data_IF_069792038867
#
_entry.id   IF_069792038867
#
_cell.length_a   1.000
_cell.length_b   1.000
_cell.length_c   1.000
_cell.angle_alpha   90.00
_cell.angle_beta   90.00
_cell.angle_gamma   90.00
#
_symmetry.space_group_name_H-M   'P 1'
#
loop_
_entity.id
_entity.type
_entity.pdbx_description
1 polymer ?
#
# COMPACT_ATOMS: atom_id res chain seq x y z
N UNK A 1 50.57 25.27 11.89
CA UNK A 1 48.83 24.91 11.87
C UNK A 1 48.91 24.43 10.92
N UNK A 2 48.56 23.23 11.10
CA UNK A 2 47.63 21.93 10.17
C UNK A 2 46.27 22.34 10.02
N UNK A 3 46.18 22.81 8.98
CA UNK A 3 44.57 23.19 8.03
C UNK A 3 44.09 21.83 8.07
N UNK A 4 42.98 21.32 9.29
CA UNK A 4 42.36 20.81 9.15
C UNK A 4 41.24 20.98 8.01
N UNK A 5 41.02 20.02 7.10
CA UNK A 5 40.21 20.42 5.85
C UNK A 5 38.67 20.19 6.30
N UNK A 6 37.95 21.00 6.53
CA UNK A 6 36.71 20.53 6.85
C UNK A 6 35.93 19.23 6.48
N UNK A 7 34.79 19.04 7.51
CA UNK A 7 34.41 17.25 6.83
C UNK A 7 33.96 17.59 5.30
N UNK A 8 33.88 16.89 4.29
CA UNK A 8 33.51 16.50 3.13
C UNK A 8 32.31 16.17 3.77
N UNK A 9 31.01 16.85 3.61
CA UNK A 9 30.05 16.02 3.29
C UNK A 9 30.16 15.53 2.27
N UNK A 10 30.38 13.98 2.40
CA UNK A 10 29.83 13.09 1.75
C UNK A 10 28.15 13.54 1.02
N UNK A 11 28.53 13.18 -0.80
CA UNK A 11 26.69 13.31 -0.72
C UNK A 11 25.87 12.06 0.01
N UNK A 12 24.93 12.39 0.19
CA UNK A 12 24.27 11.58 1.16
C UNK A 12 23.83 10.46 0.34
N UNK A 13 23.98 9.49 0.17
CA UNK A 13 24.18 7.87 -0.61
C UNK A 13 23.00 7.47 -0.75
N UNK A 14 21.75 8.25 -1.23
CA UNK A 14 20.04 8.15 -0.89
C UNK A 14 20.36 6.33 -1.46
N UNK A 15 20.81 6.25 -2.66
CA UNK A 15 20.74 4.77 -3.10
C UNK A 15 21.17 3.75 -2.33
N UNK A 16 22.10 3.91 -1.07
CA UNK A 16 21.77 2.49 0.02
C UNK A 16 20.84 2.93 1.25
N UNK A 17 20.30 3.67 1.22
CA UNK A 17 18.87 3.65 1.77
C UNK A 17 18.21 3.02 1.29
N UNK A 18 17.68 3.08 -0.28
CA UNK A 18 16.62 2.73 -1.27
C UNK A 18 17.21 0.86 -1.07
N UNK A 19 18.20 0.59 -1.19
CA UNK A 19 18.60 -0.50 -1.41
C UNK A 19 18.04 -1.64 -0.02
N UNK A 20 18.83 -1.07 1.03
CA UNK A 20 18.11 -1.49 2.30
C UNK A 20 16.64 -1.42 2.37
N UNK A 21 15.76 -0.36 2.29
CA UNK A 21 13.74 -0.72 1.75
C UNK A 21 13.43 -1.82 0.70
N UNK A 22 14.73 -1.70 -0.46
CA UNK A 22 14.11 -2.97 -1.29
C UNK A 22 14.08 -3.99 -0.34
N UNK A 23 15.38 -4.41 0.12
CA UNK A 23 15.63 -5.79 0.64
C UNK A 23 14.57 -6.10 2.02
N UNK A 24 14.22 -5.04 2.59
CA UNK A 24 13.58 -5.78 3.47
C UNK A 24 12.51 -5.57 3.33
N UNK A 25 11.34 -4.80 2.22
CA UNK A 25 10.27 -5.15 1.60
C UNK A 25 10.25 -6.31 0.83
N UNK A 26 11.53 -7.05 0.21
CA UNK A 26 11.56 -8.15 -0.31
C UNK A 26 11.11 -9.29 0.61
N UNK A 27 12.28 -9.01 1.68
CA UNK A 27 12.12 -10.40 2.94
C UNK A 27 11.07 -10.25 3.53
N UNK A 28 10.29 -9.05 3.82
CA UNK A 28 8.95 -9.59 4.28
C UNK A 28 7.96 -9.90 3.05
N UNK A 29 7.78 -9.82 1.83
CA UNK A 29 7.33 -10.35 1.22
C UNK A 29 7.42 -11.84 0.95
N UNK A 30 8.50 -12.10 1.11
CA UNK A 30 8.96 -13.67 1.27
C UNK A 30 8.41 -14.20 2.53
N UNK A 31 8.47 -13.71 3.56
CA UNK A 31 7.55 -14.12 4.90
C UNK A 31 7.00 -14.62 4.97
N UNK A 32 5.90 -13.19 4.22
CA UNK A 32 4.74 -13.77 4.19
C UNK A 32 3.65 -14.34 3.05
N UNK A 33 4.92 -14.96 2.18
CA UNK A 33 4.51 -16.02 1.58
C UNK A 33 4.42 -17.54 1.49
N UNK A 34 5.45 -17.44 2.43
CA UNK A 34 5.58 -18.64 3.56
C UNK A 34 5.22 -18.55 4.52
N UNK A 35 4.67 -17.50 5.50
CA UNK A 35 4.51 -18.04 6.78
C UNK A 35 2.46 -17.22 6.91
N UNK A 36 2.24 -17.15 5.97
CA UNK A 36 1.26 -16.16 5.87
C UNK A 36 0.17 -15.76 7.37
N UNK A 37 0.30 -16.61 7.97
CA UNK A 37 -0.31 -16.87 9.05
C UNK A 37 -0.07 -15.64 9.98
N UNK A 38 1.25 -14.90 10.37
CA UNK A 38 1.35 -13.47 10.78
C UNK A 38 0.61 -12.41 10.62
N UNK A 39 0.48 -12.76 9.32
CA UNK A 39 -0.37 -11.13 9.04
C UNK A 39 -1.74 -11.01 9.23
N UNK A 40 -2.23 -12.40 9.85
CA UNK A 40 -3.39 -11.83 10.60
C UNK A 40 -3.37 -12.38 12.26
N UNK A 41 -2.11 -12.70 12.75
CA UNK A 41 -1.75 -13.15 13.94
C UNK A 41 -2.44 -11.60 14.97
N UNK A 42 -3.26 -11.42 16.07
CA UNK A 42 -3.54 -11.02 16.61
C UNK A 42 -2.49 -10.02 17.41
N UNK A 43 -1.85 -10.49 17.55
CA UNK A 43 0.09 -10.28 17.94
C UNK A 43 0.73 -8.69 17.62
N UNK A 44 0.68 -9.09 16.42
CA UNK A 44 1.59 -8.59 15.36
C UNK A 44 0.27 -7.59 14.28
N UNK A 45 -0.78 -6.63 14.87
CA UNK A 45 -1.43 -6.38 14.33
C UNK A 45 -1.42 -4.58 14.20
N UNK A 46 -0.74 -4.10 15.63
CA UNK A 46 0.02 -2.92 15.17
C UNK A 46 0.90 -2.66 14.33
N UNK A 47 2.07 -4.10 13.97
CA UNK A 47 2.91 -3.86 13.52
C UNK A 47 2.84 -4.04 12.13
N UNK A 48 1.45 -5.27 11.59
CA UNK A 48 0.86 -5.38 10.71
C UNK A 48 0.45 -3.91 9.37
N UNK A 49 -0.27 -3.16 10.78
CA UNK A 49 -0.58 -1.69 10.01
C UNK A 49 0.54 -0.64 10.00
N UNK A 50 1.47 -0.64 10.98
CA UNK A 50 2.47 0.33 10.31
C UNK A 50 3.18 -0.35 9.23
N UNK A 51 3.85 -1.09 9.24
CA UNK A 51 4.00 -1.84 7.45
C UNK A 51 3.44 -1.68 6.60
N UNK A 52 1.87 -2.01 6.66
CA UNK A 52 1.29 -1.63 5.52
C UNK A 52 0.78 -0.16 5.03
N UNK A 53 1.03 0.83 6.30
CA UNK A 53 0.98 2.13 6.48
C UNK A 53 2.90 2.72 5.38
N UNK A 54 3.60 1.79 5.92
CA UNK A 54 5.14 2.51 5.07
C UNK A 54 5.06 1.90 3.99
N UNK A 55 4.52 0.70 3.37
CA UNK A 55 4.61 0.35 2.14
C UNK A 55 3.90 0.91 1.27
N UNK A 56 2.50 1.69 1.77
CA UNK A 56 1.51 2.82 1.31
C UNK A 56 2.33 4.05 0.74
N UNK A 57 3.03 4.63 1.64
CA UNK A 57 3.67 5.62 1.53
C UNK A 57 4.59 5.83 0.18
N UNK A 58 5.52 4.16 0.08
CA UNK A 58 6.52 3.81 -0.44
C UNK A 58 6.03 3.94 -2.17
N UNK A 59 4.93 3.40 -2.21
CA UNK A 59 4.35 4.07 -3.71
C UNK A 59 4.46 5.22 -4.35
N UNK A 60 5.12 6.48 -3.41
CA UNK A 60 5.55 7.54 -3.93
C UNK A 60 6.87 7.69 -4.26
N UNK A 61 7.88 6.36 -3.99
CA UNK A 61 9.16 6.53 -4.35
C UNK A 61 10.40 6.78 -5.37
N UNK A 62 10.93 7.51 -5.53
CA UNK A 62 11.30 8.25 -6.84
C UNK A 62 11.54 6.57 -7.44
N UNK A 63 12.23 5.86 -6.76
CA UNK A 63 12.44 4.31 -7.55
C UNK A 63 11.13 3.17 -7.58
N UNK A 64 11.43 3.01 -9.23
CA UNK A 64 9.98 1.84 -9.16
C UNK A 64 10.36 0.65 -8.55
N UNK A 65 11.77 0.01 -8.36
CA UNK A 65 12.13 -1.11 -7.89
C UNK A 65 11.57 -0.99 -6.80
N UNK A 66 11.80 -0.07 -5.85
CA UNK A 66 10.88 -0.09 -4.44
C UNK A 66 9.39 -0.30 -4.49
N UNK A 67 8.98 0.70 -5.55
CA UNK A 67 7.31 0.90 -5.36
C UNK A 67 6.58 -0.79 -5.73
N UNK A 68 7.23 -1.53 -6.68
CA UNK A 68 6.98 -2.77 -7.53
C UNK A 68 7.28 -3.69 -5.41
N UNK A 69 8.22 -3.73 -5.53
CA UNK A 69 8.01 -4.62 -3.68
C UNK A 69 7.13 -4.13 -3.10
N UNK A 70 6.66 -2.63 -2.85
CA UNK A 70 5.90 -2.36 -1.77
C UNK A 70 4.13 -2.66 -2.37
N UNK A 71 4.14 -2.44 -3.26
CA UNK A 71 2.78 -3.17 -3.70
C UNK A 71 3.05 -4.45 -4.18
N UNK A 72 4.11 -5.60 -3.87
CA UNK A 72 3.54 -6.48 -3.75
C UNK A 72 3.70 -7.24 -2.13
N UNK A 73 4.12 -6.49 -1.29
CA UNK A 73 3.83 -6.16 0.03
C UNK A 73 2.41 -6.02 0.51
N UNK A 74 1.81 -5.26 0.16
CA UNK A 74 0.58 -4.35 0.41
C UNK A 74 -0.27 -5.79 -0.31
N UNK A 75 -0.17 -5.92 -1.27
CA UNK A 75 -1.29 -7.06 -1.77
C UNK A 75 -1.34 -8.08 -0.53
N UNK A 76 0.18 -8.65 0.06
CA UNK A 76 0.10 -9.87 0.41
C UNK A 76 -0.98 -9.31 1.75
N UNK A 77 -0.68 -8.02 2.42
CA UNK A 77 -1.79 -7.32 3.77
C UNK A 77 -3.03 -7.28 3.54
N UNK A 78 -3.13 -6.75 2.51
CA UNK A 78 -4.69 -6.41 2.26
C UNK A 78 -5.63 -7.70 1.83
N UNK A 79 -4.92 -8.87 0.95
CA UNK A 79 -5.14 -10.19 0.50
C UNK A 79 -5.49 -10.86 2.03
N UNK A 80 -4.74 -11.06 3.04
CA UNK A 80 -4.89 -11.26 4.14
C UNK A 80 -6.12 -11.49 5.20
N UNK A 81 -6.96 -10.42 4.91
CA UNK A 81 -8.20 -10.15 5.08
C UNK A 81 -9.73 -10.26 4.45
N UNK A 82 -10.06 -11.30 4.31
CA UNK A 82 -11.58 -11.47 3.00
C UNK A 82 -12.17 -9.74 2.76
N UNK A 83 -12.02 -9.59 1.57
CA UNK A 83 -13.00 -8.64 0.81
C UNK A 83 -14.03 -8.19 2.06
N UNK A 84 -15.24 -9.36 1.80
CA UNK A 84 -16.43 -8.61 2.48
C UNK A 84 -16.11 -8.09 4.26
N UNK A 85 -15.00 -8.33 4.74
CA UNK A 85 -14.97 -7.70 6.02
C UNK A 85 -14.50 -6.23 6.04
N UNK A 86 -13.89 -6.01 4.67
CA UNK A 86 -13.72 -4.64 4.51
C UNK A 86 -15.04 -3.95 4.16
N UNK A 87 -15.81 -4.40 3.35
CA UNK A 87 -16.74 -3.61 3.16
C UNK A 87 -18.15 -3.77 4.11
N UNK A 88 -17.92 -4.49 4.88
CA UNK A 88 -19.06 -4.68 6.25
C UNK A 88 -18.35 -3.65 7.26
N UNK A 89 -17.08 -3.43 7.48
CA UNK A 89 -16.56 -2.24 8.50
C UNK A 89 -17.32 -0.93 7.51
N UNK A 90 -16.46 -0.82 6.03
CA UNK A 90 -17.23 0.55 5.09
C UNK A 90 -19.10 0.84 5.77
N UNK A 91 -19.65 -0.27 5.72
CA UNK A 91 -20.94 0.03 5.52
C UNK A 91 -21.73 0.08 6.84
N UNK A 92 -20.94 -0.27 7.86
CA UNK A 92 -20.75 -0.11 9.33
C UNK A 92 -19.80 0.74 10.53
N UNK A 93 -19.60 1.75 9.79
CA UNK A 93 -18.42 2.21 10.96
C UNK A 93 -18.25 1.67 12.41
N UNK A 94 -19.54 1.38 12.82
CA UNK A 94 -19.27 0.63 14.03
C UNK A 94 -18.74 -0.99 14.62
N UNK A 95 -18.17 -1.65 13.46
CA UNK A 95 -17.12 -2.97 13.21
C UNK A 95 -15.64 -2.46 12.58
N UNK A 96 -15.59 -1.18 13.18
CA UNK A 96 -14.46 -0.58 12.90
C UNK A 96 -13.06 -1.28 14.11
N UNK A 97 -12.05 -1.57 13.52
CA UNK A 97 -11.11 -2.30 15.12
C UNK A 97 -9.58 -2.39 14.55
N UNK A 98 -9.17 -2.57 15.42
CA UNK A 98 -7.28 -2.14 14.94
C UNK A 98 -7.06 -3.42 13.92
N UNK A 99 -6.03 -3.17 12.82
CA UNK A 99 -5.87 -3.38 11.89
C UNK A 99 -5.84 -2.97 10.37
N UNK A 100 -4.74 -3.49 9.49
CA UNK A 100 -4.56 -2.24 8.24
C UNK A 100 -5.98 -2.49 7.33
N UNK A 101 -6.26 -0.91 7.40
CA UNK A 101 -7.24 -0.60 6.72
C UNK A 101 -8.79 -0.82 7.12
N UNK A 102 -8.93 -1.32 8.89
CA UNK A 102 -9.93 -1.73 9.24
C UNK A 102 -10.58 -0.37 10.40
N UNK A 103 -9.31 0.38 10.29
CA UNK A 103 -9.73 2.38 10.89
C UNK A 103 -10.13 2.69 10.00
N UNK A 104 -11.37 3.66 10.02
CA UNK A 104 -11.68 4.60 8.99
C UNK A 104 -11.55 4.35 7.33
N UNK A 105 -11.86 3.29 7.16
CA UNK A 105 -12.10 2.13 6.38
C UNK A 105 -12.16 3.18 4.97
N UNK A 106 -13.08 2.99 4.52
CA UNK A 106 -13.47 3.91 3.57
C UNK A 106 -12.80 4.93 2.95
N UNK A 107 -11.68 5.92 3.94
CA UNK A 107 -11.23 6.80 3.41
C UNK A 107 -9.52 5.92 3.07
N UNK A 108 -8.79 5.11 4.42
CA UNK A 108 -7.97 4.58 3.64
C UNK A 108 -8.19 3.76 2.14
N UNK A 109 -8.77 2.85 2.44
CA UNK A 109 -9.30 1.98 0.93
C UNK A 109 -9.54 3.20 -0.65
N UNK A 110 -10.14 4.37 -0.25
CA UNK A 110 -9.91 5.17 -1.03
C UNK A 110 -8.56 5.85 -1.69
N UNK A 111 -7.60 6.21 -0.18
CA UNK A 111 -6.25 6.78 -0.82
C UNK A 111 -5.54 5.77 -1.55
N UNK A 112 -5.56 3.79 -0.84
CA UNK A 112 -4.47 3.15 -1.94
C UNK A 112 -5.23 3.09 -3.31
N UNK A 113 -6.20 3.16 -3.29
CA UNK A 113 -7.20 3.71 -4.72
C UNK A 113 -6.19 3.88 -5.61
N UNK A 114 -6.74 5.72 -5.27
CA UNK A 114 -5.62 6.84 -5.71
C UNK A 114 -4.40 6.38 -5.61
N UNK A 115 -3.66 6.29 -5.04
CA UNK A 115 -2.42 5.59 -4.99
C UNK A 115 -2.01 4.83 -6.03
N UNK A 116 -2.30 3.92 -6.03
CA UNK A 116 -2.37 2.71 -7.33
C UNK A 116 -3.07 3.44 -8.42
N UNK A 117 -3.80 3.75 -9.09
CA UNK A 117 -4.48 4.65 -9.86
C UNK A 117 -3.15 5.16 -10.73
N UNK A 118 -2.57 5.99 -9.80
CA UNK A 118 -1.36 6.70 -9.96
C UNK A 118 -0.16 6.39 -10.62
N UNK A 119 -0.11 5.33 -10.54
CA UNK A 119 1.16 4.29 -10.87
C UNK A 119 0.60 3.90 -12.23
N UNK A 120 -0.30 4.17 -12.70
CA UNK A 120 -1.08 3.73 -13.94
C UNK A 120 -0.06 4.85 -15.33
N UNK A 121 0.94 5.14 -15.31
CA UNK A 121 0.94 6.16 -16.49
C UNK A 121 1.97 5.23 -17.36
N UNK A 122 1.54 6.38 -18.68
CA UNK A 122 1.87 5.54 -20.07
C UNK A 122 3.34 5.90 -20.34
N UNK A 123 3.65 5.55 -20.15
CA UNK A 123 6.04 5.53 -20.38
C UNK A 123 6.05 4.70 -21.37
N UNK A 124 6.97 4.58 -22.36
CA UNK A 124 7.72 3.55 -23.16
C UNK A 124 8.52 2.52 -22.47
N UNK A 125 8.50 3.02 -21.22
CA UNK A 125 9.74 2.39 -20.32
C UNK A 125 9.10 1.34 -19.28
N UNK A 126 7.67 1.37 -19.04
CA UNK A 126 7.14 1.08 -18.04
C UNK A 126 6.90 -0.61 -17.68
N UNK A 127 7.58 -0.91 -16.67
CA UNK A 127 7.86 -2.05 -16.17
C UNK A 127 6.12 -2.87 -15.90
N UNK A 128 6.23 -3.86 -17.18
CA UNK A 128 4.83 -4.80 -17.14
C UNK A 128 4.72 -5.35 -15.77
N UNK A 129 5.68 -5.93 -15.27
CA UNK A 129 5.90 -6.82 -13.85
C UNK A 129 4.71 -5.81 -12.48
N UNK A 130 5.65 -4.32 -12.40
CA UNK A 130 5.04 -3.67 -11.70
C UNK A 130 3.22 -3.21 -11.85
N UNK A 131 2.98 -2.90 -12.88
CA UNK A 131 1.62 -2.28 -13.29
C UNK A 131 1.06 -3.90 -13.18
N UNK A 132 1.38 -4.98 -13.35
CA UNK A 132 0.56 -5.97 -13.28
C UNK A 132 -0.16 -6.46 -11.41
N UNK A 133 0.93 -5.99 -10.75
CA UNK A 133 0.79 -6.25 -9.20
C UNK A 133 0.03 -4.75 -9.11
N UNK A 134 -0.43 -3.53 -9.65
CA UNK A 134 -1.36 -2.64 -9.11
C UNK A 134 -2.59 -3.27 -9.36
N UNK A 135 -2.60 -3.38 -11.22
CA UNK A 135 -3.87 -4.05 -11.41
C UNK A 135 -4.63 -5.23 -10.49
N UNK A 136 -3.60 -6.13 -10.19
CA UNK A 136 -4.48 -7.26 -9.22
C UNK A 136 -4.73 -6.59 -7.60
N UNK A 137 -4.02 -5.67 -7.55
CA UNK A 137 -4.64 -4.95 -6.15
C UNK A 137 -5.94 -4.40 -6.43
N UNK A 138 -5.78 -3.23 -7.40
CA UNK A 138 -7.39 -2.79 -7.83
C UNK A 138 -8.07 -3.80 -7.98
N UNK A 139 -8.07 -4.79 -8.41
CA UNK A 139 -9.16 -5.86 -9.02
C UNK A 139 -9.68 -6.49 -7.60
N UNK A 140 -8.58 -6.39 -6.29
CA UNK A 140 -8.94 -7.06 -5.32
C UNK A 140 -10.12 -5.84 -4.61
N UNK A 141 -9.56 -4.52 -4.38
CA UNK A 141 -9.87 -3.51 -3.83
C UNK A 141 -11.48 -3.65 -4.68
N UNK A 142 -11.80 -3.39 -6.05
CA UNK A 142 -13.05 -3.53 -7.28
C UNK A 142 -13.76 -5.14 -6.28
N UNK A 143 -13.42 -5.73 -5.37
CA UNK A 143 -14.01 -7.21 -4.82
C UNK A 143 -14.54 -6.65 -3.11
N UNK A 144 -13.81 -5.58 -2.94
CA UNK A 144 -14.28 -4.94 -1.31
C UNK A 144 -15.46 -3.93 -2.03
N UNK A 145 -15.12 -2.92 -3.22
CA UNK A 145 -16.06 -2.29 -3.08
C UNK A 145 -17.23 -2.58 -3.87
N UNK A 146 -17.47 -3.66 -4.30
CA UNK A 146 -18.99 -4.58 -4.74
C UNK A 146 -19.93 -4.46 -4.01
N UNK A 147 -19.19 -4.78 -3.05
CA UNK A 147 -20.14 -5.28 -1.47
C UNK A 147 -20.67 -3.76 -0.65
N UNK A 148 -20.83 -2.90 -0.82
CA UNK A 148 -20.55 -1.44 -0.50
C UNK A 148 -21.76 -1.03 -0.86
N UNK A 149 -22.88 -0.86 0.26
CA UNK A 149 -24.45 -0.48 0.18
C UNK A 149 -24.13 0.97 -0.63
N UNK A 150 -24.86 1.47 -1.04
CA UNK A 150 -25.20 2.59 -1.55
C UNK A 150 -26.25 3.23 -0.60
N UNK A 151 -25.69 4.39 0.61
CA UNK A 151 -26.54 5.02 1.33
C UNK A 151 -27.12 6.33 0.54
N UNK A 152 -28.12 6.71 -0.20
CA UNK A 152 -28.56 7.19 -0.18
C UNK A 152 -28.07 8.97 0.46
N UNK A 153 -27.60 9.11 -0.68
CA UNK A 153 -27.04 10.99 -0.32
C UNK A 153 -25.49 11.37 -0.36
N UNK A 154 -24.92 10.27 0.12
CA UNK A 154 -23.34 10.15 -0.21
C UNK A 154 -22.76 8.84 -0.71
N UNK A 155 -22.11 9.84 -1.88
CA UNK A 155 -21.77 8.42 -2.92
C UNK A 155 -19.89 8.10 -1.52
N UNK A 156 -20.04 7.40 -1.06
CA UNK A 156 -18.95 7.50 -0.44
C UNK A 156 -17.73 6.34 -0.92
N UNK A 157 -17.86 6.24 -1.89
CA UNK A 157 -16.66 5.60 -3.08
C UNK A 157 -17.53 5.32 -4.32
N UNK A 158 -18.17 6.22 -4.98
CA UNK A 158 -18.42 6.21 -6.25
C UNK A 158 -17.45 6.87 -6.94
N UNK A 159 -17.28 5.94 -7.77
CA UNK A 159 -15.81 5.98 -9.18
C UNK A 159 -16.28 7.20 -9.93
N UNK A 160 -17.59 7.98 -9.79
CA UNK A 160 -17.87 9.20 -10.33
C UNK A 160 -17.14 10.19 -10.16
N UNK A 161 -15.97 10.15 -9.41
CA UNK A 161 -15.37 11.32 -9.34
C UNK A 161 -14.05 11.03 -10.44
N UNK A 162 -13.97 9.74 -10.68
CA UNK A 162 -12.61 9.36 -12.44
C UNK A 162 -13.19 10.02 -13.21
N UNK A 163 -14.36 10.89 -13.70
CA UNK A 163 -14.94 11.17 -14.92
C UNK A 163 -15.24 12.80 -14.58
N UNK A 164 -15.01 13.47 -13.69
CA UNK A 164 -14.84 14.91 -13.74
C UNK A 164 -13.40 15.21 -13.69
N UNK A 165 -13.09 15.71 -14.80
CA UNK A 165 -11.78 16.88 -15.24
C UNK A 165 -12.64 18.03 -14.81
#
# INVERSE_FOLDING_TARGET
FVLLKPPQTLPKNDTICDHHIYHVLHMLVKIASVCPGFLTNPQYVEYIETIGENAQGLLGHAHEWVRHVAVQLLGQIICATPAVVYAETINDPSLERPGFMLTDSSNKIRSLTLDLISQLVSSEEVNEKFLMQCMKLLVYITEIVKNIKIKDGFHCLSLMWLVKR
#
